data_IF_355758550819
#
_entry.id   IF_355758550819
#
_cell.length_a   1.000
_cell.length_b   1.000
_cell.length_c   1.000
_cell.angle_alpha   90.00
_cell.angle_beta   90.00
_cell.angle_gamma   90.00
#
_symmetry.space_group_name_H-M   'P 1'
#
loop_
_entity.id
_entity.type
_entity.pdbx_description
1 polymer ?
#
# COMPACT_ATOMS: atom_id res chain seq x y z
N UNK A 1 25.39 -32.16 -57.41
CA UNK A 1 24.96 -31.68 -56.45
C UNK A 1 23.78 -31.72 -55.41
N UNK A 2 24.33 -32.41 -54.65
CA UNK A 2 22.91 -32.42 -52.80
C UNK A 2 23.68 -32.16 -51.68
N UNK A 3 22.66 -31.28 -51.35
CA UNK A 3 23.43 -30.83 -49.94
C UNK A 3 22.40 -31.65 -49.38
N UNK A 4 22.50 -32.29 -48.19
CA UNK A 4 21.70 -33.27 -47.53
C UNK A 4 21.01 -31.60 -46.08
N UNK A 5 19.78 -31.26 -46.30
CA UNK A 5 19.54 -30.83 -45.41
C UNK A 5 19.03 -31.15 -44.44
N UNK A 6 20.04 -31.26 -43.16
CA UNK A 6 19.00 -32.02 -41.58
C UNK A 6 18.23 -31.15 -41.50
N UNK A 7 17.06 -32.15 -41.44
CA UNK A 7 15.88 -31.98 -41.00
C UNK A 7 15.68 -31.52 -38.82
N UNK A 8 16.27 -31.09 -38.67
CA UNK A 8 16.27 -30.85 -37.13
C UNK A 8 14.70 -30.74 -36.61
N UNK A 9 13.50 -31.85 -35.89
CA UNK A 9 12.75 -31.53 -35.11
C UNK A 9 12.52 -30.78 -34.09
N UNK A 10 11.74 -29.66 -34.61
CA UNK A 10 11.45 -28.28 -33.39
C UNK A 10 10.91 -29.15 -32.38
N UNK A 11 11.84 -28.87 -30.90
CA UNK A 11 11.19 -29.27 -29.86
C UNK A 11 9.67 -27.71 -29.34
N UNK A 12 9.52 -29.03 -28.75
CA UNK A 12 8.09 -27.89 -28.16
C UNK A 12 8.13 -26.60 -27.17
N UNK A 13 7.55 -25.10 -27.99
CA UNK A 13 7.89 -24.58 -26.91
C UNK A 13 7.60 -24.43 -25.92
N UNK A 14 6.68 -24.99 -25.31
CA UNK A 14 6.34 -25.50 -24.18
C UNK A 14 7.10 -25.47 -22.83
N UNK A 15 8.04 -26.52 -23.46
CA UNK A 15 9.09 -27.20 -22.49
C UNK A 15 10.35 -26.27 -22.13
N UNK A 16 10.24 -25.14 -22.42
CA UNK A 16 11.22 -24.05 -22.28
C UNK A 16 10.74 -22.89 -21.60
N UNK A 17 9.20 -22.98 -21.85
CA UNK A 17 8.41 -21.58 -20.65
C UNK A 17 8.48 -22.78 -19.28
N UNK A 18 7.98 -23.68 -19.56
CA UNK A 18 8.17 -24.50 -17.91
C UNK A 18 10.08 -24.50 -17.35
N UNK A 19 10.82 -24.89 -18.16
CA UNK A 19 11.88 -24.50 -17.70
C UNK A 19 12.40 -23.09 -17.08
N UNK A 20 12.28 -22.35 -17.67
CA UNK A 20 12.55 -20.79 -17.47
C UNK A 20 11.55 -20.60 -16.12
N UNK A 21 10.43 -21.18 -15.80
CA UNK A 21 9.83 -20.76 -14.39
C UNK A 21 10.17 -21.71 -13.29
N UNK A 22 10.95 -23.07 -13.54
CA UNK A 22 11.25 -24.00 -12.63
C UNK A 22 12.73 -23.61 -12.12
N UNK A 23 13.51 -22.63 -13.16
CA UNK A 23 14.63 -21.93 -13.13
C UNK A 23 14.48 -20.98 -11.71
N UNK A 24 13.45 -20.01 -11.81
CA UNK A 24 13.40 -19.34 -11.22
C UNK A 24 12.46 -19.38 -9.47
N UNK A 25 12.32 -20.39 -9.35
CA UNK A 25 11.57 -21.25 -8.41
C UNK A 25 13.12 -21.04 -7.45
N UNK A 26 13.83 -22.05 -7.94
CA UNK A 26 14.95 -22.26 -7.80
C UNK A 26 15.73 -21.84 -6.54
N UNK A 27 15.89 -20.25 -7.69
CA UNK A 27 17.02 -19.31 -7.42
C UNK A 27 16.32 -17.84 -5.96
N UNK A 28 14.24 -18.18 -6.06
CA UNK A 28 14.28 -17.41 -5.11
C UNK A 28 13.85 -18.28 -3.75
N UNK A 29 13.84 -19.71 -3.65
CA UNK A 29 14.17 -20.49 -2.63
C UNK A 29 15.81 -20.41 -1.93
N UNK A 30 16.86 -20.30 -2.71
CA UNK A 30 18.14 -20.39 -2.45
C UNK A 30 18.24 -19.04 -1.71
N UNK A 31 17.88 -17.91 -2.01
CA UNK A 31 17.82 -16.30 -1.55
C UNK A 31 16.98 -16.65 -0.08
N UNK A 32 15.79 -17.25 -0.32
CA UNK A 32 15.18 -17.23 0.97
C UNK A 32 16.05 -18.06 2.24
N UNK A 33 16.76 -19.22 1.78
CA UNK A 33 17.17 -20.04 2.53
C UNK A 33 18.78 -19.24 2.97
N UNK A 34 19.28 -18.23 2.27
CA UNK A 34 20.81 -17.22 2.69
C UNK A 34 20.44 -16.42 3.28
N UNK A 35 19.16 -15.90 3.74
CA UNK A 35 18.86 -14.83 4.23
C UNK A 35 18.46 -15.37 5.99
N UNK A 36 18.10 -16.62 6.02
CA UNK A 36 17.86 -16.92 6.95
C UNK A 36 18.84 -17.69 8.04
N UNK A 37 20.11 -18.13 7.36
CA UNK A 37 20.91 -18.74 8.17
C UNK A 37 22.27 -17.47 8.64
N UNK A 38 21.77 -15.93 8.41
CA UNK A 38 22.51 -15.37 8.82
C UNK A 38 22.57 -14.92 10.30
N UNK A 39 21.68 -15.01 11.49
CA UNK A 39 21.61 -15.19 12.39
C UNK A 39 20.33 -16.28 12.78
N UNK A 40 20.14 -17.60 13.24
CA UNK A 40 19.43 -18.48 13.80
C UNK A 40 18.90 -18.57 15.33
N UNK A 41 17.59 -17.69 15.46
CA UNK A 41 17.50 -18.02 17.19
C UNK A 41 16.92 -19.48 17.34
N UNK A 42 16.98 -20.10 18.32
CA UNK A 42 17.24 -21.40 18.97
C UNK A 42 16.40 -22.40 19.08
N UNK A 43 14.92 -21.89 18.24
CA UNK A 43 13.85 -22.42 18.76
C UNK A 43 13.11 -22.78 17.20
N UNK A 44 13.93 -22.95 15.93
CA UNK A 44 12.78 -22.93 14.67
C UNK A 44 13.58 -24.20 14.23
N UNK A 45 13.89 -25.55 14.72
CA UNK A 45 13.65 -26.58 13.85
C UNK A 45 13.07 -27.64 13.39
N UNK A 46 11.80 -26.93 13.39
CA UNK A 46 10.82 -27.51 11.59
C UNK A 46 10.46 -26.57 10.84
N UNK A 47 11.58 -25.29 10.79
CA UNK A 47 11.65 -24.73 9.79
C UNK A 47 12.52 -25.26 9.23
N UNK A 48 13.65 -25.52 8.92
CA UNK A 48 15.08 -26.40 8.38
C UNK A 48 14.88 -27.63 8.05
N UNK A 49 13.51 -28.16 8.66
CA UNK A 49 12.92 -29.62 7.97
C UNK A 49 11.95 -29.21 6.85
N UNK A 50 11.54 -27.65 6.73
CA UNK A 50 10.49 -27.36 5.94
C UNK A 50 11.49 -27.29 4.88
N UNK A 51 12.08 -26.17 4.58
CA UNK A 51 13.50 -25.95 3.66
C UNK A 51 13.92 -27.08 2.95
N UNK A 52 14.85 -27.89 4.01
CA UNK A 52 15.02 -29.19 3.71
C UNK A 52 13.83 -30.06 2.30
N UNK A 53 12.69 -30.68 2.74
CA UNK A 53 11.68 -31.22 1.98
C UNK A 53 11.14 -30.20 0.72
N UNK A 54 11.01 -28.62 0.81
CA UNK A 54 11.03 -27.98 -0.53
C UNK A 54 12.15 -28.17 -1.69
N UNK A 55 13.47 -28.13 -0.89
CA UNK A 55 14.85 -28.51 -1.64
C UNK A 55 14.94 -29.93 -2.24
N UNK A 56 14.27 -31.03 -1.32
CA UNK A 56 14.23 -32.64 -2.05
C UNK A 56 12.67 -32.42 -3.36
N UNK A 57 11.95 -31.97 -2.97
CA UNK A 57 10.83 -31.67 -3.80
C UNK A 57 10.95 -31.43 -4.97
N UNK A 58 11.61 -29.96 -4.91
CA UNK A 58 12.52 -29.92 -6.46
C UNK A 58 13.54 -30.15 -7.24
N UNK A 59 14.45 -30.93 -6.50
CA UNK A 59 15.24 -31.52 -7.21
C UNK A 59 14.80 -32.90 -7.80
N UNK A 60 13.89 -34.13 -7.24
CA UNK A 60 12.97 -34.81 -7.59
C UNK A 60 12.11 -34.46 -8.82
N UNK A 61 11.69 -33.25 -8.79
CA UNK A 61 10.60 -32.77 -9.84
C UNK A 61 11.40 -32.24 -11.01
N UNK A 62 12.57 -31.57 -10.93
CA UNK A 62 13.82 -31.62 -11.77
C UNK A 62 14.32 -32.67 -12.61
N UNK A 63 14.71 -33.73 -11.89
CA UNK A 63 15.01 -34.88 -12.13
C UNK A 63 14.14 -35.62 -13.22
N UNK A 64 12.86 -35.88 -12.80
CA UNK A 64 11.36 -36.13 -13.48
C UNK A 64 11.69 -35.25 -14.82
N UNK A 65 11.86 -34.01 -15.22
CA UNK A 65 11.88 -33.51 -16.35
C UNK A 65 13.05 -33.56 -17.63
N UNK A 66 13.76 -34.63 -16.78
CA UNK A 66 14.92 -34.77 -17.88
C UNK A 66 15.65 -36.17 -18.30
N UNK A 67 13.87 -37.02 -18.31
CA UNK A 67 13.96 -38.19 -18.73
C UNK A 67 13.93 -37.84 -20.53
N UNK A 68 14.94 -38.47 -21.01
CA UNK A 68 14.55 -38.82 -22.56
C UNK A 68 13.35 -38.92 -22.75
N UNK A 69 13.16 -38.75 -23.88
CA UNK A 69 11.84 -39.43 -24.39
C UNK A 69 12.11 -40.87 -24.70
N UNK A 70 11.16 -41.58 -24.39
CA UNK A 70 11.12 -42.93 -25.23
C UNK A 70 11.38 -43.48 -26.77
N UNK A 71 12.47 -43.63 -26.97
CA UNK A 71 12.47 -44.06 -28.68
C UNK A 71 10.96 -44.96 -28.58
N UNK A 72 10.26 -44.55 -29.73
CA UNK A 72 9.03 -45.35 -30.32
C UNK A 72 9.65 -46.48 -31.03
N UNK A 73 9.27 -47.69 -30.67
CA UNK A 73 9.64 -48.86 -31.20
C UNK A 73 9.59 -49.03 -32.83
N UNK A 74 10.83 -49.92 -33.36
CA UNK A 74 10.80 -49.97 -34.65
C UNK A 74 9.76 -50.36 -35.12
N UNK A 75 9.36 -50.18 -36.60
CA UNK A 75 8.42 -50.94 -37.52
C UNK A 75 8.73 -51.65 -37.81
N UNK A 76 7.51 -53.08 -36.65
CA UNK A 76 7.53 -54.40 -37.34
C UNK A 76 7.25 -54.35 -38.96
N UNK A 77 7.35 -54.70 -39.44
CA UNK A 77 7.59 -54.98 -41.20
C UNK A 77 6.35 -55.59 -41.63
N UNK A 78 5.43 -54.98 -42.14
CA UNK A 78 4.22 -55.93 -43.01
C UNK A 78 4.61 -56.90 -43.66
N UNK A 79 4.28 -58.24 -43.67
CA UNK A 79 4.63 -59.13 -44.42
C UNK A 79 4.04 -58.73 -45.88
N UNK A 80 4.32 -59.03 -46.90
CA UNK A 80 3.43 -58.45 -48.83
C UNK A 80 3.03 -59.89 -48.27
N UNK A 81 1.28 -60.27 -48.64
CA UNK A 81 0.56 -60.23 -49.32
C UNK A 81 -1.00 -60.15 -48.77
N UNK A 82 -2.01 -59.25 -49.29
CA UNK A 82 -2.72 -59.80 -50.21
C UNK A 82 -3.14 -58.41 -50.67
N UNK A 83 -3.20 -58.70 -52.20
CA UNK A 83 -3.70 -57.40 -53.37
C UNK A 83 -5.26 -57.39 -53.06
N UNK A 84 -6.11 -56.43 -52.01
CA UNK A 84 -7.06 -55.91 -52.51
C UNK A 84 -7.01 -54.96 -53.27
N UNK A 85 -8.11 -54.20 -54.05
CA UNK A 85 -7.75 -52.92 -54.95
C UNK A 85 -8.08 -52.42 -53.66
N UNK A 86 -7.86 -50.98 -53.77
CA UNK A 86 -7.46 -49.69 -52.58
C UNK A 86 -9.31 -49.29 -53.08
N UNK A 87 -9.93 -49.31 -52.09
CA UNK A 87 -11.30 -48.56 -52.39
C UNK A 87 -10.89 -46.50 -52.84
N UNK A 88 -12.13 -46.33 -54.08
CA UNK A 88 -11.60 -44.96 -54.43
C UNK A 88 -11.37 -43.77 -53.03
N UNK A 89 -10.51 -42.85 -53.41
CA UNK A 89 -10.10 -41.75 -52.44
C UNK A 89 -11.36 -41.08 -51.87
N UNK A 90 -12.33 -41.47 -50.70
CA UNK A 90 -13.07 -40.15 -50.85
C UNK A 90 -12.74 -38.99 -51.23
N UNK A 91 -14.15 -38.21 -51.62
CA UNK A 91 -14.42 -37.28 -52.04
C UNK A 91 -13.80 -35.94 -51.28
N UNK A 92 -12.53 -35.00 -51.54
CA UNK A 92 -12.47 -34.31 -50.51
C UNK A 92 -13.37 -33.45 -49.90
N UNK A 93 -13.87 -33.54 -49.06
CA UNK A 93 -14.74 -32.90 -48.75
C UNK A 93 -14.11 -31.16 -48.07
N UNK A 94 -14.69 -30.28 -49.29
CA UNK A 94 -14.67 -28.75 -48.79
C UNK A 94 -14.69 -28.43 -47.43
N UNK A 95 -14.15 -28.03 -46.78
CA UNK A 95 -14.54 -27.11 -45.42
C UNK A 95 -16.33 -26.25 -45.79
N UNK A 96 -17.02 -27.12 -45.94
CA UNK A 96 -18.28 -26.08 -45.99
C UNK A 96 -18.60 -25.48 -44.58
N UNK A 97 -18.03 -24.25 -44.13
CA UNK A 97 -18.96 -23.86 -43.18
C UNK A 97 -20.03 -23.66 -43.58
N UNK A 98 -21.00 -24.29 -42.83
CA UNK A 98 -22.54 -23.76 -42.84
C UNK A 98 -22.71 -22.48 -42.77
N UNK A 99 -23.09 -21.59 -43.60
CA UNK A 99 -24.20 -20.49 -43.12
C UNK A 99 -24.94 -20.48 -41.78
N UNK A 100 -25.14 -21.33 -41.69
CA UNK A 100 -25.89 -21.36 -40.19
C UNK A 100 -24.84 -21.16 -38.94
N UNK A 101 -23.80 -22.04 -39.19
CA UNK A 101 -22.74 -21.76 -37.99
C UNK A 101 -22.08 -20.51 -37.76
N UNK A 102 -21.49 -20.05 -38.67
CA UNK A 102 -20.77 -18.57 -38.69
C UNK A 102 -22.02 -17.07 -38.72
N UNK A 103 -23.02 -17.53 -38.89
CA UNK A 103 -24.29 -16.64 -38.29
C UNK A 103 -24.12 -16.89 -36.70
N UNK A 104 -24.31 -18.06 -36.10
CA UNK A 104 -24.42 -18.05 -34.35
C UNK A 104 -23.16 -17.66 -33.73
N UNK A 105 -21.98 -18.00 -34.37
CA UNK A 105 -20.91 -17.58 -33.84
C UNK A 105 -21.19 -15.45 -34.02
N UNK A 106 -20.87 -15.07 -35.41
CA UNK A 106 -21.51 -13.64 -35.04
C UNK A 106 -22.45 -13.33 -33.98
N UNK A 107 -23.64 -13.81 -33.63
CA UNK A 107 -24.05 -13.58 -32.60
C UNK A 107 -23.92 -13.91 -31.82
N UNK A 108 -23.48 -14.66 -31.17
CA UNK A 108 -22.18 -14.94 -29.68
C UNK A 108 -21.27 -13.73 -29.47
N UNK A 109 -20.87 -13.50 -30.39
CA UNK A 109 -19.37 -12.49 -30.42
C UNK A 109 -19.90 -11.10 -30.26
N UNK A 110 -21.19 -10.66 -31.12
CA UNK A 110 -21.68 -9.53 -30.49
C UNK A 110 -22.77 -9.15 -29.01
N UNK A 111 -23.17 -10.57 -28.68
CA UNK A 111 -23.50 -10.04 -27.03
C UNK A 111 -22.00 -10.57 -26.21
N UNK A 112 -21.20 -10.78 -26.34
CA UNK A 112 -19.57 -10.79 -26.04
C UNK A 112 -19.30 -9.19 -25.79
N UNK A 113 -19.29 -8.84 -27.55
CA UNK A 113 -19.21 -7.43 -27.35
C UNK A 113 -19.90 -6.25 -26.27
N UNK A 114 -21.46 -6.48 -26.01
CA UNK A 114 -22.09 -6.29 -25.41
C UNK A 114 -21.81 -5.95 -24.22
N UNK A 115 -21.62 -7.08 -23.86
CA UNK A 115 -20.86 -7.40 -22.49
C UNK A 115 -20.21 -6.98 -21.83
N UNK A 116 -18.82 -6.91 -22.71
CA UNK A 116 -17.53 -6.02 -22.54
C UNK A 116 -18.10 -4.39 -22.43
N UNK A 117 -18.73 -3.88 -23.09
CA UNK A 117 -19.14 -2.74 -23.07
C UNK A 117 -19.69 -2.30 -21.78
N UNK A 118 -20.64 -2.91 -21.37
CA UNK A 118 -21.26 -2.61 -19.75
C UNK A 118 -20.08 -3.14 -18.81
N UNK A 119 -19.31 -4.13 -18.92
CA UNK A 119 -18.14 -3.90 -18.24
C UNK A 119 -17.14 -2.70 -18.24
N UNK A 120 -16.68 -1.91 -19.59
CA UNK A 120 -15.98 -1.26 -19.17
C UNK A 120 -16.97 0.10 -19.13
N UNK A 121 -18.23 0.33 -19.62
CA UNK A 121 -18.71 1.40 -18.40
C UNK A 121 -19.34 1.65 -16.95
N UNK A 122 -19.16 0.31 -16.28
CA UNK A 122 -18.92 -0.16 -14.99
C UNK A 122 -17.39 0.13 -14.14
N UNK A 123 -16.35 0.01 -15.07
CA UNK A 123 -15.22 0.09 -14.75
C UNK A 123 -15.06 1.78 -14.92
N UNK A 124 -15.68 2.61 -15.90
CA UNK A 124 -15.53 3.89 -15.74
C UNK A 124 -16.37 4.84 -14.73
N UNK A 125 -17.38 3.94 -13.98
CA UNK A 125 -18.14 4.55 -13.16
C UNK A 125 -17.13 4.25 -11.53
N UNK A 126 -17.06 3.04 -11.64
CA UNK A 126 -15.48 2.57 -10.52
C UNK A 126 -14.39 3.36 -10.35
N UNK A 127 -13.81 4.14 -11.71
CA UNK A 127 -12.82 5.07 -11.99
C UNK A 127 -13.21 6.56 -11.05
N UNK A 128 -14.23 6.86 -11.59
CA UNK A 128 -14.72 8.12 -11.26
C UNK A 128 -14.98 8.23 -10.07
N UNK A 129 -15.63 7.30 -9.13
CA UNK A 129 -16.01 6.82 -7.70
C UNK A 129 -14.85 6.49 -7.26
N UNK A 130 -13.66 6.03 -7.47
CA UNK A 130 -12.89 6.36 -6.71
C UNK A 130 -11.86 7.38 -6.81
N UNK A 131 -12.02 8.41 -7.84
CA UNK A 131 -11.36 9.55 -7.63
C UNK A 131 -12.39 10.76 -7.09
N UNK A 132 -13.44 10.69 -6.88
CA UNK A 132 -14.26 11.13 -5.92
C UNK A 132 -13.77 11.15 -4.48
N UNK A 133 -13.92 9.74 -4.35
CA UNK A 133 -13.04 9.48 -2.75
C UNK A 133 -11.47 10.05 -2.46
N UNK A 134 -10.85 9.79 -3.67
CA UNK A 134 -9.52 10.83 -3.11
C UNK A 134 -9.40 11.84 -3.13
N UNK A 135 -10.12 12.44 -4.04
CA UNK A 135 -10.42 13.95 -3.61
C UNK A 135 -10.49 14.37 -1.91
N UNK A 136 -11.84 13.64 -1.53
CA UNK A 136 -11.91 13.68 -0.26
C UNK A 136 -11.23 13.31 0.92
N UNK A 137 -10.44 12.16 0.58
CA UNK A 137 -9.08 12.06 1.35
C UNK A 137 -8.19 12.76 1.38
N UNK A 138 -7.96 13.22 -0.04
CA UNK A 138 -6.70 14.63 -0.11
C UNK A 138 -7.11 15.79 0.47
N UNK A 139 -8.78 16.29 0.68
CA UNK A 139 -9.38 17.08 1.70
C UNK A 139 -8.95 16.98 2.88
N UNK A 140 -9.23 16.18 3.86
CA UNK A 140 -9.08 15.39 4.83
C UNK A 140 -7.34 15.67 5.64
N UNK A 141 -6.45 15.21 4.13
CA UNK A 141 -5.00 15.07 4.61
C UNK A 141 -4.50 16.50 4.87
N UNK A 142 -4.93 17.63 4.15
CA UNK A 142 -4.56 18.59 4.27
C UNK A 142 -5.01 19.09 5.52
N UNK A 143 -6.36 19.11 5.74
CA UNK A 143 -6.76 19.30 7.14
C UNK A 143 -6.38 19.11 8.35
N UNK A 144 -5.40 17.75 8.41
CA UNK A 144 -4.55 17.15 9.15
C UNK A 144 -3.31 17.77 9.37
N UNK A 145 -2.85 18.33 7.65
CA UNK A 145 -1.54 18.73 7.66
C UNK A 145 -1.47 20.11 8.56
N UNK A 146 -2.69 20.89 8.91
CA UNK A 146 -2.80 22.20 8.83
C UNK A 146 -3.36 22.23 10.40
N UNK A 147 -3.87 21.08 10.71
CA UNK A 147 -3.62 21.23 12.43
C UNK A 147 -2.12 20.35 12.88
N UNK A 148 -1.83 19.73 11.96
CA UNK A 148 -0.32 19.54 12.94
C UNK A 148 0.62 20.85 12.75
N UNK A 149 0.44 21.86 11.42
CA UNK A 149 1.11 22.71 11.77
C UNK A 149 0.43 23.92 12.64
N UNK A 150 -0.79 24.17 13.38
CA UNK A 150 -1.21 24.32 14.34
C UNK A 150 -0.35 24.09 15.95
N UNK A 151 -0.74 22.63 15.58
CA UNK A 151 0.27 22.24 17.31
C UNK A 151 1.82 22.53 17.29
N UNK A 152 2.18 22.53 16.10
CA UNK A 152 3.80 22.78 16.20
C UNK A 152 3.65 24.78 16.86
N UNK A 153 3.00 25.54 16.19
CA UNK A 153 2.92 26.78 16.87
C UNK A 153 2.65 26.84 18.27
N UNK A 154 1.59 26.05 18.63
CA UNK A 154 1.14 26.18 20.13
C UNK A 154 2.15 25.25 21.04
N UNK A 155 3.12 24.68 20.67
CA UNK A 155 4.18 24.12 21.62
C UNK A 155 5.29 24.69 21.53
N UNK A 156 5.53 25.88 20.36
CA UNK A 156 6.58 26.58 20.03
C UNK A 156 6.10 27.72 21.55
N UNK A 157 4.86 28.60 20.98
CA UNK A 157 4.43 29.15 22.50
C UNK A 157 4.83 28.73 23.61
N UNK A 158 4.06 27.14 23.60
CA UNK A 158 4.19 26.37 25.43
C UNK A 158 5.40 26.67 25.62
N UNK A 159 6.79 26.02 24.95
CA UNK A 159 7.50 26.07 25.36
C UNK A 159 8.38 27.45 25.57
N UNK A 160 8.07 28.82 25.07
CA UNK A 160 8.15 30.43 25.36
C UNK A 160 8.11 30.65 26.81
N UNK A 161 6.79 30.32 26.95
CA UNK A 161 5.78 30.55 28.23
C UNK A 161 6.32 29.90 29.50
N UNK A 162 6.66 28.20 29.39
CA UNK A 162 7.43 27.97 30.16
C UNK A 162 8.99 28.18 30.49
N UNK A 163 10.09 28.78 29.66
CA UNK A 163 10.84 29.19 29.65
C UNK A 163 10.51 30.51 30.69
N UNK A 164 10.33 31.36 30.07
CA UNK A 164 9.26 32.58 30.81
C UNK A 164 9.22 32.28 32.01
N UNK A 165 8.37 31.42 32.30
CA UNK A 165 7.75 31.07 34.19
C UNK A 165 8.91 30.42 35.07
N UNK A 166 10.15 29.89 34.63
CA UNK A 166 10.81 29.61 35.05
C UNK A 166 12.16 30.45 35.57
N UNK A 167 12.17 31.20 34.27
CA UNK A 167 12.75 32.26 34.95
C UNK A 167 12.47 33.90 36.01
N UNK A 168 11.23 33.89 35.89
CA UNK A 168 10.13 34.41 37.06
C UNK A 168 10.05 33.58 38.38
N UNK A 169 10.14 32.03 38.45
CA UNK A 169 10.17 31.37 39.76
C UNK A 169 12.02 31.27 39.85
N UNK A 170 12.72 31.20 39.07
CA UNK A 170 14.33 31.65 40.01
C UNK A 170 14.55 33.29 40.80
N UNK A 171 13.66 33.95 39.95
CA UNK A 171 13.85 35.41 40.44
C UNK A 171 13.18 35.34 42.17
N UNK A 172 12.26 34.74 41.81
CA UNK A 172 11.60 34.29 43.04
C UNK A 172 12.15 33.98 44.43
N UNK A 173 12.51 32.98 43.68
CA UNK A 173 13.97 32.27 44.86
C UNK A 173 15.34 33.28 45.37
N UNK A 174 15.54 33.53 44.23
CA UNK A 174 16.15 34.76 44.66
C UNK A 174 16.01 35.91 45.69
N UNK A 175 14.88 36.38 45.75
CA UNK A 175 14.19 37.32 46.52
C UNK A 175 14.29 36.95 47.80
N UNK A 176 13.44 35.53 47.63
CA UNK A 176 13.07 34.76 49.14
C UNK A 176 14.54 34.59 50.14
N UNK A 177 15.71 33.89 48.78
CA UNK A 177 16.79 34.13 50.04
C UNK A 177 17.97 35.16 50.21
N UNK A 178 17.04 36.28 49.54
CA UNK A 178 17.36 37.23 50.05
C UNK A 178 16.47 38.15 51.68
N UNK A 179 15.14 38.15 51.66
CA UNK A 179 14.64 38.05 52.75
C UNK A 179 14.89 37.17 53.79
N UNK A 180 15.22 36.29 53.47
CA UNK A 180 15.89 35.23 54.50
C UNK A 180 17.25 35.34 55.41
N UNK A 181 18.08 36.29 54.01
CA UNK A 181 19.23 36.47 54.54
C UNK A 181 19.18 37.78 55.52
N UNK A 182 17.93 38.64 55.21
CA UNK A 182 17.59 39.93 55.79
C UNK A 182 17.23 39.62 57.57
N UNK A 183 16.11 38.58 57.28
CA UNK A 183 15.73 37.90 58.62
C UNK A 183 16.38 37.34 59.27
N UNK A 184 18.09 36.46 59.04
CA UNK A 184 18.62 35.95 59.96
C UNK A 184 19.98 37.32 60.33
N UNK A 185 20.17 38.14 59.83
CA UNK A 185 20.63 39.64 59.74
C UNK A 185 19.98 40.13 61.12
N UNK A 186 18.57 40.42 61.03
CA UNK A 186 18.17 41.05 61.82
C UNK A 186 17.18 40.12 63.25
N UNK A 187 17.41 38.96 63.04
CA UNK A 187 17.61 38.02 64.01
C UNK A 187 18.76 37.62 65.09
N UNK A 188 19.84 38.23 64.52
CA UNK A 188 21.03 38.45 65.55
C UNK A 188 21.57 39.82 65.85
N UNK A 189 20.79 41.00 65.16
CA UNK A 189 20.37 42.38 65.65
C UNK A 189 19.59 42.45 67.08
N UNK A 190 18.14 41.13 66.62
CA UNK A 190 17.79 41.26 67.78
C UNK A 190 18.43 40.57 69.16
N UNK A 191 18.58 39.35 68.56
CA UNK A 191 19.82 39.12 70.14
C UNK A 191 20.68 39.90 70.39
N UNK A 192 21.25 40.77 70.07
CA UNK A 192 22.60 41.41 70.29
C UNK A 192 21.53 42.71 71.71
N UNK A 193 20.24 43.74 70.56
CA UNK A 193 20.27 44.71 71.61
C UNK A 193 19.17 43.64 72.94
N UNK A 194 18.54 42.74 72.97
CA UNK A 194 18.04 41.32 74.45
C UNK A 194 19.30 41.95 75.01
N UNK A 195 20.70 41.47 74.32
CA UNK A 195 22.01 41.18 76.02
C UNK A 195 21.76 42.17 76.13
N UNK A 196 22.03 43.84 75.60
CA UNK A 196 22.53 44.91 76.09
C UNK A 196 20.87 45.42 77.14
N UNK A 197 19.81 45.20 76.66
CA UNK A 197 18.70 45.87 77.62
C UNK A 197 18.81 44.65 78.86
N UNK A 198 19.17 43.58 78.60
CA UNK A 198 19.57 42.96 79.95
C UNK A 198 20.77 43.25 80.80
N UNK A 199 21.75 44.02 80.23
CA UNK A 199 22.50 44.61 80.33
C UNK A 199 22.65 45.63 81.48
N UNK A 200 21.43 46.43 80.86
CA UNK A 200 20.91 48.26 81.36
C UNK A 200 20.31 47.90 82.16
N UNK A 201 19.96 46.43 83.26
CA UNK A 201 18.63 46.07 84.23
C UNK A 201 17.21 46.48 84.17
N UNK A 202 17.06 47.21 85.36
CA UNK A 202 15.42 47.99 85.30
C UNK A 202 15.27 48.81 83.92
N UNK A 203 16.36 49.56 83.94
CA UNK A 203 16.35 51.10 82.60
C UNK A 203 16.08 49.71 80.97
N UNK A 204 16.54 48.93 80.69
CA UNK A 204 16.22 48.43 79.55
C UNK A 204 15.12 47.00 79.73
N UNK A 205 14.77 46.78 80.33
CA UNK A 205 13.11 46.20 80.60
C UNK A 205 12.17 46.64 79.28
N UNK A 206 11.90 47.86 78.88
CA UNK A 206 11.03 47.73 78.24
C UNK A 206 11.59 47.35 76.55
N UNK A 207 13.36 48.15 76.29
CA UNK A 207 13.90 47.35 74.98
C UNK A 207 13.94 45.92 75.22
N UNK A 208 13.74 45.33 76.23
CA UNK A 208 13.47 43.82 75.90
C UNK A 208 12.76 43.33 75.33
N UNK A 209 11.20 43.99 76.00
CA UNK A 209 10.06 43.23 75.16
C UNK A 209 10.43 43.44 73.94
N UNK A 210 10.71 44.65 72.92
CA UNK A 210 10.67 45.15 71.87
C UNK A 210 11.37 44.16 71.14
N UNK A 211 13.25 43.75 71.94
CA UNK A 211 14.18 42.91 71.29
C UNK A 211 13.85 41.55 71.14
N UNK A 212 12.86 40.91 71.84
CA UNK A 212 11.88 39.72 71.84
C UNK A 212 11.03 39.68 70.90
N UNK A 213 10.36 40.60 70.79
CA UNK A 213 9.03 40.89 69.76
C UNK A 213 9.91 40.97 68.27
N UNK A 214 11.45 41.52 68.01
CA UNK A 214 11.93 41.76 66.39
C UNK A 214 12.49 40.02 66.33
N UNK A 215 13.23 39.42 67.48
CA UNK A 215 13.41 38.13 67.44
C UNK A 215 12.17 37.01 66.89
N UNK A 216 11.25 36.91 67.29
CA UNK A 216 10.24 36.48 66.98
C UNK A 216 9.54 36.72 65.32
N UNK A 217 9.55 37.91 65.24
CA UNK A 217 9.34 38.34 63.82
C UNK A 217 9.95 37.91 62.79
N UNK A 218 11.48 38.24 63.09
CA UNK A 218 12.63 37.84 62.45
C UNK A 218 12.72 36.34 61.95
N UNK A 219 12.17 35.22 63.20
CA UNK A 219 11.98 33.68 62.90
C UNK A 219 10.71 33.67 62.17
N UNK A 220 9.91 34.28 62.23
CA UNK A 220 8.95 34.27 61.44
C UNK A 220 8.77 34.30 59.70
N UNK A 221 9.88 35.17 60.06
CA UNK A 221 10.51 35.90 58.32
C UNK A 221 11.07 35.06 57.46
N UNK A 222 12.11 34.53 58.56
CA UNK A 222 12.88 33.20 57.97
C UNK A 222 11.90 32.14 57.48
N UNK A 223 11.35 31.54 58.34
CA UNK A 223 10.57 30.48 57.54
C UNK A 223 9.75 30.65 56.81
N UNK A 224 8.88 31.46 56.72
CA UNK A 224 8.36 32.27 55.61
C UNK A 224 8.74 32.47 54.19
N UNK A 225 10.80 32.72 53.88
CA UNK A 225 11.21 32.74 52.84
C UNK A 225 11.50 31.40 52.73
N UNK A 226 11.71 30.46 53.37
CA UNK A 226 12.17 29.31 53.07
C UNK A 226 10.94 28.70 52.86
N UNK A 227 9.92 28.61 53.01
CA UNK A 227 8.71 28.17 52.19
C UNK A 227 8.27 28.47 50.89
N UNK A 228 8.59 29.54 50.85
CA UNK A 228 8.50 30.36 49.12
C UNK A 228 9.95 29.83 48.49
N UNK A 229 11.06 29.78 48.83
CA UNK A 229 11.84 29.40 48.24
C UNK A 229 11.60 27.59 47.50
N UNK A 230 11.02 27.11 48.83
CA UNK A 230 10.57 25.67 48.23
C UNK A 230 9.17 25.38 46.84
N UNK A 231 9.00 26.54 47.39
CA UNK A 231 7.36 26.98 46.58
C UNK A 231 8.26 27.29 44.58
N UNK A 232 9.07 28.00 45.21
CA UNK A 232 9.58 28.20 43.82
C UNK A 232 10.14 26.98 42.74
N UNK A 233 11.29 26.11 43.91
CA UNK A 233 11.66 25.26 43.56
C UNK A 233 10.88 23.89 42.99
N UNK A 234 9.83 24.20 43.15
CA UNK A 234 8.56 23.09 42.72
C UNK A 234 7.93 23.52 41.33
N UNK A 235 8.15 24.66 41.52
CA UNK A 235 7.49 25.56 39.96
C UNK A 235 8.84 25.23 38.76
N UNK A 236 9.83 25.13 39.67
CA UNK A 236 11.07 25.40 38.38
C UNK A 236 11.30 23.74 38.03
N UNK A 237 10.95 23.19 38.64
CA UNK A 237 10.76 21.48 38.47
C UNK A 237 9.62 20.80 37.71
N UNK A 238 8.96 21.59 37.66
CA UNK A 238 7.30 21.82 36.85
C UNK A 238 7.39 22.19 35.46
N UNK A 239 8.42 23.27 35.58
CA UNK A 239 8.47 23.66 34.21
C UNK A 239 9.07 22.67 33.61
N UNK A 240 10.68 22.28 33.87
CA UNK A 240 11.55 21.52 33.55
C UNK A 240 11.01 20.21 32.87
N UNK A 241 9.86 19.80 33.83
CA UNK A 241 9.24 18.41 33.22
C UNK A 241 8.30 18.92 32.19
N UNK A 242 7.66 19.54 32.22
CA UNK A 242 6.40 20.27 30.54
C UNK A 242 7.46 21.05 29.71
N UNK A 243 8.97 21.28 29.92
CA UNK A 243 9.44 21.53 28.80
C UNK A 243 9.73 20.26 28.10
N UNK A 244 10.44 19.02 28.95
CA UNK A 244 10.28 18.04 28.33
C UNK A 244 9.42 17.02 27.45
N UNK A 245 8.12 17.52 28.43
CA UNK A 245 6.76 17.06 27.31
C UNK A 245 6.34 17.79 26.01
N UNK A 246 6.82 19.01 26.17
CA UNK A 246 6.56 19.53 24.82
C UNK A 246 7.67 19.39 23.91
N UNK A 247 8.44 18.96 24.59
CA UNK A 247 9.70 18.45 23.29
C UNK A 247 9.10 17.06 22.62
N UNK A 248 8.60 16.51 23.56
CA UNK A 248 8.48 14.93 23.01
C UNK A 248 7.05 15.56 22.18
N UNK A 249 6.57 16.18 22.09
CA UNK A 249 5.66 16.45 21.45
C UNK A 249 5.66 17.02 20.04
N UNK A 250 6.48 17.65 20.02
CA UNK A 250 7.22 18.41 18.75
C UNK A 250 8.04 17.20 18.14
N UNK A 251 8.48 16.35 18.48
CA UNK A 251 8.91 15.21 17.91
C UNK A 251 7.93 14.27 17.13
N UNK A 252 6.51 14.09 18.08
CA UNK A 252 5.51 13.19 17.67
C UNK A 252 4.71 14.34 16.53
N UNK A 253 4.92 15.82 16.65
CA UNK A 253 4.33 16.64 15.63
C UNK A 253 5.07 16.22 14.21
N UNK A 254 6.58 16.88 14.25
CA UNK A 254 7.15 16.43 13.03
C UNK A 254 7.56 15.18 12.50
N UNK A 255 7.31 13.93 13.40
CA UNK A 255 6.78 12.90 12.64
C UNK A 255 5.50 12.47 11.87
N UNK A 256 4.93 13.36 12.89
CA UNK A 256 2.96 13.38 12.10
C UNK A 256 3.41 14.30 10.60
N UNK A 257 3.63 15.40 10.33
CA UNK A 257 4.12 16.53 9.50
C UNK A 257 4.87 15.51 8.19
N UNK A 258 5.74 14.33 8.72
CA UNK A 258 6.74 13.46 7.42
C UNK A 258 5.46 12.99 6.95
N UNK A 259 5.02 12.02 7.71
CA UNK A 259 3.63 11.00 7.70
C UNK A 259 2.53 11.77 6.35
N UNK A 260 2.31 13.28 7.13
CA UNK A 260 1.27 13.50 6.14
C UNK A 260 1.84 14.14 4.63
N UNK A 261 2.87 14.19 4.63
CA UNK A 261 3.51 14.45 3.17
C UNK A 261 3.84 13.15 2.68
N UNK A 262 3.68 11.96 3.07
CA UNK A 262 4.37 10.88 2.42
C UNK A 262 2.45 10.40 1.85
N UNK A 263 1.85 10.72 2.61
CA UNK A 263 0.47 10.23 2.13
C UNK A 263 -0.23 10.85 1.67
N UNK A 264 -0.09 12.68 1.15
CA UNK A 264 -0.35 13.12 0.00
C UNK A 264 0.24 13.03 -1.06
N UNK A 265 1.58 12.01 -0.98
CA UNK A 265 2.62 11.51 -2.01
C UNK A 265 1.73 10.27 -2.56
N UNK A 266 1.22 9.72 -1.37
CA UNK A 266 0.14 8.77 -2.20
C UNK A 266 -1.07 8.79 -2.68
N UNK A 267 -1.57 9.95 -2.11
CA UNK A 267 -3.01 10.30 -2.78
C UNK A 267 -2.72 11.17 -3.84
N UNK A 268 -1.54 11.88 -4.76
CA UNK A 268 -1.38 11.92 -6.02
C UNK A 268 -0.89 10.85 -6.76
N UNK A 269 -0.24 10.10 -6.50
CA UNK A 269 -0.41 8.78 -7.84
C UNK A 269 -1.39 8.26 -7.59
N UNK A 270 -2.05 7.58 -6.76
CA UNK A 270 -3.66 7.17 -7.23
C UNK A 270 -4.49 7.55 -7.76
N UNK A 271 -4.13 9.44 -7.83
CA UNK A 271 -5.52 10.14 -8.54
C UNK A 271 -4.69 10.06 -10.00
N UNK A 272 -3.39 10.13 -10.36
CA UNK A 272 -3.03 9.77 -11.84
C UNK A 272 -3.11 8.67 -12.11
N UNK A 273 -3.19 7.31 -11.07
CA UNK A 273 -3.23 6.17 -11.45
C UNK A 273 -4.82 5.95 -12.05
N UNK A 274 -5.87 6.73 -11.28
CA UNK A 274 -7.48 7.08 -11.54
C UNK A 274 -7.71 7.01 -13.15
N UNK A 275 -7.04 8.58 -12.83
CA UNK A 275 -7.03 9.30 -14.07
C UNK A 275 -6.39 8.33 -15.07
N UNK A 276 -5.75 7.60 -15.52
CA UNK A 276 -5.24 6.93 -16.20
C UNK A 276 -5.97 5.51 -16.85
N UNK A 277 -6.61 4.89 -15.51
CA UNK A 277 -7.86 4.16 -15.89
C UNK A 277 -8.85 4.47 -16.58
N UNK A 278 -9.40 5.67 -16.60
CA UNK A 278 -10.64 6.00 -16.98
C UNK A 278 -9.86 5.80 -18.65
N UNK A 279 -8.39 6.37 -19.04
CA UNK A 279 -8.25 6.41 -20.34
C UNK A 279 -8.16 5.61 -20.98
N UNK A 280 -7.91 5.14 -20.34
CA UNK A 280 -7.72 3.34 -21.16
C UNK A 280 -8.96 2.91 -21.28
N UNK A 281 -9.97 2.65 -19.95
CA UNK A 281 -11.21 2.30 -20.20
C UNK A 281 -11.87 2.82 -21.21
N UNK A 282 -11.46 4.38 -21.87
CA UNK A 282 -12.33 4.69 -23.23
C UNK A 282 -11.24 4.22 -24.26
N UNK A 283 -10.30 4.02 -24.28
CA UNK A 283 -9.51 3.74 -25.45
C UNK A 283 -10.11 1.78 -25.96
N UNK A 284 -9.96 1.34 -24.36
CA UNK A 284 -10.75 -0.08 -25.01
C UNK A 284 -12.47 0.15 -25.36
N UNK A 285 -13.18 0.85 -24.61
CA UNK A 285 -14.64 0.98 -25.20
C UNK A 285 -14.80 1.67 -26.69
N UNK A 286 -13.61 2.41 -27.32
CA UNK A 286 -13.40 3.19 -28.65
C UNK A 286 -13.36 2.09 -29.64
N UNK A 287 -12.24 0.76 -29.23
CA UNK A 287 -12.40 -0.36 -30.02
C UNK A 287 -13.17 -1.28 -29.75
N UNK A 288 -14.20 -1.54 -29.01
CA UNK A 288 -15.59 -2.32 -28.87
C UNK A 288 -16.64 -1.85 -29.89
N UNK A 289 -16.74 -0.53 -29.38
CA UNK A 289 -17.58 -0.11 -30.60
C UNK A 289 -17.26 -0.18 -32.10
N UNK A 290 -15.98 0.16 -32.15
CA UNK A 290 -15.88 -0.49 -33.67
C UNK A 290 -15.68 -1.76 -34.31
N UNK A 291 -15.66 -2.13 -33.17
CA UNK A 291 -15.53 -3.95 -33.18
C UNK A 291 -17.43 -4.18 -33.60
N UNK A 292 -17.84 -3.65 -32.83
CA UNK A 292 -19.34 -4.03 -33.11
C UNK A 292 -19.73 -3.36 -34.49
N UNK A 293 -19.32 -1.97 -35.17
CA UNK A 293 -19.61 -2.02 -36.16
C UNK A 293 -19.41 -2.76 -37.47
N UNK A 294 -18.06 -3.17 -37.68
CA UNK A 294 -17.21 -4.61 -38.48
C UNK A 294 -18.55 -5.79 -38.32
N UNK A 295 -19.09 -6.03 -37.17
CA UNK A 295 -20.15 -7.06 -37.35
C UNK A 295 -21.09 -7.14 -37.71
N UNK A 296 -21.87 -5.59 -37.59
CA UNK A 296 -22.80 -5.26 -38.11
C UNK A 296 -23.04 -5.35 -39.89
N UNK A 297 -21.94 -5.26 -39.96
CA UNK A 297 -21.34 -4.87 -41.41
C UNK A 297 -20.88 -6.30 -41.99
N UNK A 298 -20.59 -7.18 -41.27
CA UNK A 298 -20.13 -8.71 -41.42
C UNK A 298 -22.04 -9.21 -42.01
N UNK A 299 -23.18 -8.94 -40.79
CA UNK A 299 -24.38 -9.59 -40.91
C UNK A 299 -25.33 -9.25 -41.86
N UNK A 300 -25.15 -7.48 -42.04
CA UNK A 300 -25.76 -7.42 -43.43
C UNK A 300 -24.97 -7.93 -44.84
N UNK A 301 -23.76 -8.08 -44.86
CA UNK A 301 -23.22 -8.69 -45.98
C UNK A 301 -23.59 -9.85 -46.53
N UNK A 302 -23.56 -10.60 -45.48
CA UNK A 302 -24.35 -11.91 -45.14
C UNK A 302 -25.88 -12.48 -45.61
N UNK A 303 -26.14 -11.21 -45.32
CA UNK A 303 -27.89 -10.98 -45.43
C UNK A 303 -28.14 -10.73 -46.83
N UNK A 304 -26.89 -9.71 -47.62
CA UNK A 304 -26.92 -9.47 -48.67
C UNK A 304 -26.38 -10.66 -49.78
N UNK A 305 -25.55 -11.47 -49.40
CA UNK A 305 -24.95 -12.56 -50.45
C UNK A 305 -26.14 -13.69 -50.06
N UNK A 306 -26.92 -13.94 -49.20
CA UNK A 306 -27.86 -15.32 -48.86
C UNK A 306 -28.93 -14.91 -50.18
N UNK A 307 -29.39 -13.44 -50.74
CA UNK A 307 -30.59 -13.26 -51.03
C UNK A 307 -30.17 -13.77 -52.62
N UNK A 308 -28.89 -13.16 -53.67
CA UNK A 308 -29.04 -13.88 -54.91
C UNK A 308 -28.42 -15.13 -54.97
N UNK A 309 -28.44 -15.65 -53.95
CA UNK A 309 -28.18 -17.52 -53.82
C UNK A 309 -29.50 -18.26 -54.25
N UNK A 310 -30.05 -17.29 -53.41
CA UNK A 310 -31.64 -18.23 -53.17
C UNK A 310 -32.62 -18.00 -54.44
N UNK A 311 -32.01 -16.56 -55.31
CA UNK A 311 -32.57 -16.17 -56.38
C UNK A 311 -32.29 -17.02 -57.47
N UNK A 312 -30.85 -17.85 -57.70
CA UNK A 312 -30.44 -18.51 -58.44
C UNK A 312 -30.27 -19.85 -58.09
N UNK A 313 -30.91 -20.26 -56.88
CA UNK A 313 -31.39 -21.82 -56.69
C UNK A 313 -32.76 -22.02 -57.55
N UNK A 314 -33.69 -21.21 -56.80
CA UNK A 314 -34.87 -21.18 -57.61
C UNK A 314 -34.96 -21.01 -59.26
N UNK A 315 -34.18 -20.38 -59.58
CA UNK A 315 -34.17 -20.34 -60.80
C UNK A 315 -33.62 -21.50 -61.88
N UNK A 316 -33.12 -22.43 -61.31
CA UNK A 316 -32.30 -23.69 -61.16
C UNK A 316 -32.85 -24.88 -61.30
N UNK A 317 -34.58 -24.14 -61.25
CA UNK A 317 -35.15 -25.84 -60.83
C UNK A 317 -36.01 -26.39 -61.93
N UNK A 318 -35.58 -27.67 -62.21
CA UNK A 318 -36.71 -28.02 -63.19
C UNK A 318 -38.06 -27.82 -63.63
N UNK A 319 -38.19 -27.48 -64.67
CA UNK A 319 -39.80 -27.12 -64.82
C UNK A 319 -40.38 -28.25 -65.48
N UNK A 320 -41.47 -28.95 -63.80
CA UNK A 320 -41.98 -29.75 -64.39
C UNK A 320 -43.07 -29.79 -65.67
N UNK A 321 -43.13 -30.44 -66.51
CA UNK A 321 -43.79 -30.83 -68.22
C UNK A 321 -45.47 -30.88 -67.18
N UNK A 322 -46.06 -29.73 -67.83
CA UNK A 322 -47.31 -30.09 -67.80
C UNK A 322 -47.67 -31.20 -68.29
N UNK A 323 -48.68 -32.16 -67.50
CA UNK A 323 -49.52 -33.58 -68.27
C UNK A 323 -50.58 -33.06 -69.25
N UNK A 324 -49.93 -33.44 -70.08
CA UNK A 324 -51.22 -33.62 -71.74
C UNK A 324 -52.46 -34.16 -71.32
N UNK A 325 -53.84 -33.55 -71.48
CA UNK A 325 -55.22 -34.01 -70.84
C UNK A 325 -55.07 -34.70 -72.03
N UNK A 326 -54.81 -36.06 -72.67
CA UNK A 326 -56.15 -36.99 -73.84
C UNK A 326 -57.09 -37.30 -73.05
N UNK A 327 -58.30 -36.63 -73.79
CA UNK A 327 -59.76 -37.41 -73.70
C UNK A 327 -59.76 -39.09 -74.12
#
# INVERSE_FOLDING_TARGET
MQTAATNRPSRPANVRRWRLLGAGLLAATLVAGGLLLREPPEEWGWAQAAIAGCLLWSLTFWWRLELPAEAAPPDTGRTPAEMLPDPEPPPALEPTVSATDFSYDLQRLDASIQTCIGLMDRATEMARGAGAKIEEGAASVREIGGAISSLDEILHESSRTFGELRTRASRIADVAGSVKTIARQTNLLAINAAIEASRAGQIGRGFGVVAAEVKALAARSDLAAAEIEKLADGLQQSCALTEQQVSRAADVSETGQRLNSSVQGVIRDVQESAAQRVKVVAEVADGLHLQQRVLQRMQQSMAGEAMPAVHAQRRAAPKIPSPMRST
#
